data_IF_973862647392
#
_entry.id   IF_973862647392
#
_cell.length_a   1.000
_cell.length_b   1.000
_cell.length_c   1.000
_cell.angle_alpha   90.00
_cell.angle_beta   90.00
_cell.angle_gamma   90.00
#
_symmetry.space_group_name_H-M   'P 1'
#
loop_
_entity.id
_entity.type
_entity.pdbx_description
1 polymer ?
#
# COMPACT_ATOMS: atom_id res chain seq x y z
N UNK A 1 -0.65 -17.90 0.93
CA UNK A 1 -0.25 -19.18 0.01
C UNK A 1 1.42 -18.58 -0.43
N UNK A 2 2.20 -19.82 -0.30
CA UNK A 2 3.43 -19.29 -0.58
C UNK A 2 4.09 -19.85 -1.87
N UNK A 3 4.33 -19.05 -2.89
CA UNK A 3 4.92 -19.53 -4.15
C UNK A 3 6.49 -19.70 -3.85
N UNK A 4 7.10 -20.73 -5.17
CA UNK A 4 8.30 -21.59 -5.40
C UNK A 4 8.73 -20.15 -5.12
N UNK A 5 9.54 -19.41 -5.55
CA UNK A 5 10.16 -18.00 -5.85
C UNK A 5 9.93 -17.34 -4.82
N UNK A 6 9.52 -17.74 -3.27
CA UNK A 6 9.98 -16.88 -2.38
C UNK A 6 8.60 -15.66 -2.18
N UNK A 7 7.71 -15.55 -3.37
CA UNK A 7 6.60 -14.88 -2.84
C UNK A 7 5.44 -15.09 -2.17
N UNK A 8 4.30 -14.17 -1.75
CA UNK A 8 3.62 -15.07 -0.44
C UNK A 8 2.23 -14.19 -1.80
N UNK A 9 1.18 -14.70 -1.30
CA UNK A 9 0.11 -13.94 -1.34
C UNK A 9 -1.20 -13.98 0.43
N UNK A 10 -1.13 -13.15 0.73
CA UNK A 10 -2.41 -12.66 1.68
C UNK A 10 -3.28 -12.47 1.14
N UNK A 11 -4.74 -13.55 1.39
CA UNK A 11 -6.10 -12.31 1.12
C UNK A 11 -6.95 -12.40 2.40
N UNK A 12 -7.60 -11.14 2.92
CA UNK A 12 -8.47 -10.78 3.97
C UNK A 12 -9.62 -10.91 3.48
N UNK A 13 -10.31 -11.62 3.26
CA UNK A 13 -11.44 -12.15 2.44
C UNK A 13 -12.47 -11.15 2.79
N UNK A 14 -13.61 -10.27 1.46
CA UNK A 14 -13.71 -8.99 1.41
C UNK A 14 -13.00 -7.70 1.77
N UNK A 15 -11.87 -7.94 2.22
CA UNK A 15 -10.87 -6.79 2.55
C UNK A 15 -10.09 -6.08 1.55
N UNK A 16 -9.20 -7.55 1.23
CA UNK A 16 -7.60 -6.55 0.55
C UNK A 16 -7.55 -8.74 0.11
N UNK A 17 -6.55 -8.20 -1.09
CA UNK A 17 -6.19 -9.46 -1.61
C UNK A 17 -4.58 -8.43 -1.88
N UNK A 18 -3.27 -9.29 -1.15
CA UNK A 18 -2.32 -8.71 -1.32
C UNK A 18 -1.21 -9.48 -1.70
N UNK A 19 -0.24 -9.41 -2.79
CA UNK A 19 0.63 -10.62 -3.06
C UNK A 19 2.05 -9.25 -3.01
N UNK A 20 3.14 -10.06 -2.43
CA UNK A 20 4.26 -9.97 -1.49
C UNK A 20 5.34 -10.58 -2.68
N UNK A 21 6.07 -10.06 -3.56
CA UNK A 21 7.26 -10.31 -3.96
C UNK A 21 8.53 -10.60 -3.04
N UNK A 22 8.98 -11.79 -4.00
CA UNK A 22 10.81 -11.52 -3.20
C UNK A 22 11.27 -10.37 -2.67
N UNK A 23 11.26 -9.51 -3.86
CA UNK A 23 12.07 -8.35 -4.24
C UNK A 23 11.31 -7.49 -3.24
N UNK A 24 10.91 -7.03 -2.59
CA UNK A 24 10.00 -6.40 -1.74
C UNK A 24 8.80 -5.40 -2.23
N UNK A 25 8.94 -6.03 -3.59
CA UNK A 25 7.69 -4.84 -4.01
C UNK A 25 6.17 -5.86 -3.60
N UNK A 26 5.02 -5.26 -3.46
CA UNK A 26 4.06 -5.35 -2.78
C UNK A 26 3.09 -4.75 -3.28
N UNK A 27 2.11 -5.94 -4.23
CA UNK A 27 0.72 -5.32 -5.06
C UNK A 27 -0.34 -5.61 -4.10
N UNK A 28 -1.04 -5.10 -4.31
CA UNK A 28 -2.64 -5.08 -3.35
C UNK A 28 -4.05 -4.92 -3.57
N UNK A 29 -4.78 -5.20 -3.83
CA UNK A 29 -6.25 -4.53 -4.20
C UNK A 29 -7.43 -4.53 -3.28
N UNK A 30 -8.30 -3.77 -2.92
CA UNK A 30 -9.50 -3.55 -2.16
C UNK A 30 -10.84 -3.34 -2.69
N UNK A 31 -11.66 -3.67 -2.23
CA UNK A 31 -13.01 -2.95 -3.13
C UNK A 31 -13.25 -1.79 -2.99
N UNK A 32 -12.23 -1.20 -1.59
CA UNK A 32 -12.77 0.10 -1.07
C UNK A 32 -11.62 1.02 -0.29
N UNK A 33 -11.20 1.84 -0.60
CA UNK A 33 -10.26 2.80 0.44
C UNK A 33 -11.62 2.93 1.80
N UNK A 34 -10.94 2.51 2.73
CA UNK A 34 -11.73 3.58 3.45
C UNK A 34 -10.73 4.58 4.99
N UNK A 35 -9.58 4.32 4.75
CA UNK A 35 -8.49 5.32 5.67
C UNK A 35 -6.83 4.48 5.02
N UNK A 36 -6.20 5.43 4.86
CA UNK A 36 -4.70 5.33 4.73
C UNK A 36 -4.46 6.31 5.56
N UNK A 37 -3.42 6.03 6.80
CA UNK A 37 -3.03 6.11 7.79
C UNK A 37 -1.24 6.51 7.83
N UNK A 38 -0.48 7.19 8.00
CA UNK A 38 0.70 7.05 7.84
C UNK A 38 1.35 7.27 9.35
N UNK A 39 1.68 6.54 10.12
CA UNK A 39 2.26 6.32 11.65
C UNK A 39 3.17 7.56 11.79
N UNK A 40 4.58 7.37 10.75
CA UNK A 40 5.09 8.80 11.12
C UNK A 40 5.18 9.56 10.32
N UNK A 41 4.49 10.69 10.03
CA UNK A 41 5.30 11.78 8.83
C UNK A 41 6.00 12.75 9.04
N UNK A 42 6.75 12.60 10.03
CA UNK A 42 8.34 13.02 10.21
C UNK A 42 9.37 12.46 8.98
N UNK A 43 8.86 11.34 8.56
CA UNK A 43 9.53 10.14 7.60
C UNK A 43 8.96 10.47 6.04
N UNK A 44 7.88 11.12 6.31
CA UNK A 44 7.62 11.87 4.86
C UNK A 44 8.59 12.50 4.00
N UNK A 45 9.29 11.86 2.99
CA UNK A 45 10.23 12.81 2.38
C UNK A 45 9.36 13.47 0.93
N UNK A 46 8.42 13.00 0.41
CA UNK A 46 8.02 13.58 -0.63
C UNK A 46 6.43 12.79 -0.70
N UNK A 47 5.55 13.56 -0.83
CA UNK A 47 3.89 13.60 -1.26
C UNK A 47 3.44 14.29 -2.57
N UNK A 48 2.97 13.18 -3.52
CA UNK A 48 2.29 13.38 -4.96
C UNK A 48 0.91 13.00 -4.40
N UNK A 49 0.12 14.06 -5.16
CA UNK A 49 -1.62 13.67 -5.63
C UNK A 49 -1.40 13.86 -7.31
N UNK A 50 -1.56 12.89 -8.28
CA UNK A 50 -2.38 13.29 -8.90
C UNK A 50 -3.70 12.41 -9.45
N UNK A 51 -4.69 13.62 -10.16
CA UNK A 51 -5.88 13.66 -10.24
C UNK A 51 -5.81 13.44 -12.13
N UNK A 52 -6.83 12.52 -12.51
CA UNK A 52 -6.98 11.80 -13.55
C UNK A 52 -8.12 11.18 -14.06
N UNK A 53 -8.80 11.99 -15.22
CA UNK A 53 -10.65 11.55 -14.84
C UNK A 53 -11.10 11.36 -13.24
N UNK A 54 -11.57 10.24 -13.53
CA UNK A 54 -12.39 9.69 -12.07
C UNK A 54 -11.45 8.99 -11.20
N UNK A 55 -10.21 9.13 -11.35
CA UNK A 55 -9.54 8.91 -10.39
C UNK A 55 -8.61 9.11 -9.64
N UNK A 56 -8.16 9.11 -8.96
CA UNK A 56 -7.14 10.07 -7.76
C UNK A 56 -5.58 8.68 -7.37
N UNK A 57 -4.56 9.31 -7.58
CA UNK A 57 -3.30 8.71 -6.94
C UNK A 57 -2.38 9.25 -6.12
N UNK A 58 -2.17 8.23 -5.54
CA UNK A 58 -1.17 9.22 -4.09
C UNK A 58 0.27 8.55 -4.30
N UNK A 59 1.23 8.85 -4.26
CA UNK A 59 2.20 8.29 -4.31
C UNK A 59 3.46 9.30 -3.19
N UNK A 60 3.79 8.76 -1.86
CA UNK A 60 3.94 8.78 -0.66
C UNK A 60 5.62 8.07 -0.58
N UNK A 61 6.78 9.18 -0.54
CA UNK A 61 7.67 8.52 -0.45
C UNK A 61 8.79 8.82 0.86
N UNK A 62 9.18 7.91 1.48
CA UNK A 62 9.69 7.42 2.86
C UNK A 62 11.38 7.54 3.18
N UNK A 63 11.82 8.32 3.79
CA UNK A 63 12.81 8.44 4.20
C UNK A 63 13.77 6.95 3.91
N UNK A 64 14.91 6.51 4.01
CA UNK A 64 15.11 5.00 3.56
C UNK A 64 14.65 4.56 2.54
N UNK A 65 13.91 4.95 1.76
CA UNK A 65 13.74 4.57 0.57
C UNK A 65 12.45 4.06 0.31
N UNK A 66 11.56 3.73 1.32
CA UNK A 66 9.95 3.10 1.13
C UNK A 66 9.29 4.08 -0.01
N UNK A 67 8.54 3.27 -0.83
CA UNK A 67 7.59 4.18 -1.80
C UNK A 67 6.29 3.21 -1.45
N UNK A 68 4.97 4.00 -1.07
CA UNK A 68 3.94 3.58 -1.03
C UNK A 68 2.87 4.31 -2.39
N UNK A 69 2.54 3.81 -3.21
CA UNK A 69 1.64 4.27 -4.12
C UNK A 69 0.03 3.69 -4.34
N UNK A 70 -0.94 4.50 -3.99
CA UNK A 70 -2.38 3.76 -3.95
C UNK A 70 -3.27 4.90 -5.08
N UNK A 71 -4.00 4.42 -5.68
CA UNK A 71 -4.95 4.69 -6.59
C UNK A 71 -6.61 4.52 -6.17
N UNK A 72 -7.23 5.23 -6.07
CA UNK A 72 -8.61 5.07 -6.07
C UNK A 72 -9.77 5.98 -6.65
N UNK A 73 -11.02 5.59 -7.20
CA UNK A 73 -11.92 6.02 -7.94
C UNK A 73 -12.06 7.41 -6.68
N UNK A 74 -12.41 8.67 -7.75
CA UNK A 74 -12.84 10.02 -6.95
C UNK A 74 -14.03 9.75 -5.77
N UNK A 75 -14.99 8.59 -5.90
CA UNK A 75 -15.94 8.10 -4.60
C UNK A 75 -15.38 7.28 -3.33
N UNK A 76 -13.86 7.46 -3.66
CA UNK A 76 -13.21 6.36 -3.34
C UNK A 76 -13.64 4.98 -3.38
N UNK A 77 -14.12 4.37 -4.56
CA UNK A 77 -14.24 2.73 -4.99
C UNK A 77 -12.86 2.60 -5.65
N UNK A 78 -12.35 0.98 -5.85
CA UNK A 78 -11.81 0.56 -6.06
C UNK A 78 -10.63 1.03 -5.95
N UNK A 79 -9.53 0.43 -5.12
CA UNK A 79 -8.15 0.21 -4.75
C UNK A 79 -7.17 -0.62 -5.79
N UNK A 80 -6.16 0.22 -5.99
CA UNK A 80 -4.86 -0.59 -6.47
C UNK A 80 -3.98 -0.04 -5.24
N UNK A 81 -2.75 -0.40 -5.02
CA UNK A 81 -1.82 -0.10 -3.98
C UNK A 81 -0.69 -0.87 -4.10
N UNK A 82 0.39 -0.30 -4.94
CA UNK A 82 2.01 -0.49 -5.08
C UNK A 82 3.05 -0.52 -4.15
N UNK A 83 3.37 -1.40 -3.19
CA UNK A 83 4.58 -1.25 -2.14
C UNK A 83 5.85 -1.43 -3.51
N UNK A 84 6.44 -0.53 -2.40
CA UNK A 84 8.13 -0.99 -2.31
C UNK A 84 8.49 -0.35 -0.97
N UNK A 85 9.47 -1.70 -0.28
CA UNK A 85 10.41 -1.55 0.64
C UNK A 85 9.68 -0.82 2.01
N UNK A 86 8.06 -1.32 2.07
CA UNK A 86 7.61 -0.53 3.15
C UNK A 86 6.70 -1.70 4.39
N UNK A 87 6.94 -1.54 5.29
CA UNK A 87 5.71 -1.89 6.53
C UNK A 87 4.63 -1.24 6.52
N UNK A 88 3.27 -1.90 6.32
CA UNK A 88 2.57 -1.65 6.95
C UNK A 88 1.23 -2.87 7.28
N UNK A 89 -0.52 -2.15 7.89
CA UNK A 89 -0.83 -3.23 8.14
C UNK A 89 -2.32 -3.02 7.44
N UNK A 90 -3.09 -4.20 7.51
CA UNK A 90 -4.61 -3.86 7.09
C UNK A 90 -5.23 -4.71 7.86
N UNK A 91 -6.62 -3.38 8.33
CA UNK A 91 -7.04 -4.25 9.80
C UNK A 91 -8.56 -4.99 8.65
N UNK A 92 -8.90 -5.83 9.42
CA UNK A 92 -10.34 -6.27 9.12
C UNK A 92 -11.45 -5.26 8.53
N UNK A 93 -11.37 -3.75 9.13
CA UNK A 93 -12.47 -3.25 8.72
C UNK A 93 -11.93 -2.36 6.85
N UNK A 94 -10.43 -2.97 7.27
CA UNK A 94 -10.08 -2.12 5.37
C UNK A 94 -8.87 -1.12 5.75
N UNK A 95 -8.87 -0.64 6.61
CA UNK A 95 -7.95 0.50 6.84
C UNK A 95 -6.82 0.08 6.60
N UNK A 96 -5.99 0.76 5.92
CA UNK A 96 -4.63 0.62 5.62
C UNK A 96 -3.25 1.79 6.55
N UNK A 97 -2.45 0.85 7.68
CA UNK A 97 -1.54 1.85 8.08
C UNK A 97 -0.26 1.23 7.85
N UNK A 98 0.68 2.46 7.34
CA UNK A 98 1.95 2.77 6.81
C UNK A 98 3.07 2.99 7.78
N UNK A 99 3.24 2.09 8.43
CA UNK A 99 4.40 1.94 9.30
C UNK A 99 5.72 2.96 9.29
N UNK A 100 6.24 2.61 7.36
CA UNK A 100 7.34 3.46 7.42
C UNK A 100 8.15 2.37 6.38
N UNK A 101 9.09 2.37 5.89
CA UNK A 101 10.62 1.87 5.31
C UNK A 101 10.81 0.99 6.31
N UNK A 102 10.87 -0.05 5.19
CA UNK A 102 11.45 -1.79 5.83
C UNK A 102 13.24 -1.57 5.79
N UNK A 103 13.73 -2.06 7.00
CA UNK A 103 15.44 -1.86 6.87
C UNK A 103 15.54 -2.95 7.43
N UNK A 104 16.47 -4.35 6.99
CA UNK A 104 17.17 -5.35 7.12
C UNK A 104 17.91 -5.11 8.41
N UNK A 105 17.86 -5.39 9.62
CA UNK A 105 18.34 -5.07 10.98
C UNK A 105 19.42 -6.03 10.57
#
# INVERSE_FOLDING_TARGET
MDYPDGSFMVTLPGVATVHCSRDGDIDGRTPAIRAVTIADLSKVVKHSIIRLYDTVSHTVHFAGGGVVSYLHGVDGTGFEFNCRNVVFEISEAGQVLVLGTYIEQ
#
